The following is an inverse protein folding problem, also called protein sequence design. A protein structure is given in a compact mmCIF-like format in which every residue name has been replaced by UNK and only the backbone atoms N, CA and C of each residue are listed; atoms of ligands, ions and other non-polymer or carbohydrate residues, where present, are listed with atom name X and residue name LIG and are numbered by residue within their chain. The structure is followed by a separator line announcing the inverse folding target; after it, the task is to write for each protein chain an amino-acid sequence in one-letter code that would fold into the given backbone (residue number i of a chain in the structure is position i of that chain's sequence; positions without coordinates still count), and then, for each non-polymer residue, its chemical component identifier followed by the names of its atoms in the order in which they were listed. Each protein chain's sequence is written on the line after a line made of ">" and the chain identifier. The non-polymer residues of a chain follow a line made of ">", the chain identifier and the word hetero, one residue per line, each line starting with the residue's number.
data_IF_089271563431
#
_entry.id   IF_089271563431
#
_cell.length_a   1.000
_cell.length_b   1.000
_cell.length_c   1.000
_cell.angle_alpha   90.00
_cell.angle_beta   90.00
_cell.angle_gamma   90.00
#
_symmetry.space_group_name_H-M   'P 1'
#
loop_
_entity.id
_entity.type
_entity.pdbx_description
1 polymer ?
#
# COMPACT_ATOMS: atom_id res chain seq x y z
N UNK A 1 -12.37 -19.80 -11.72
CA UNK A 1 -11.76 -18.67 -11.19
C UNK A 1 -10.10 -18.96 -10.68
N UNK A 2 -9.49 -18.51 -11.29
CA UNK A 2 -8.44 -18.74 -10.41
C UNK A 2 -7.72 -18.67 -9.13
N UNK A 3 -6.86 -19.92 -8.22
CA UNK A 3 -6.86 -19.70 -7.14
C UNK A 3 -5.80 -18.44 -6.74
N UNK A 4 -6.34 -17.63 -6.05
CA UNK A 4 -5.45 -16.55 -5.83
C UNK A 4 -5.09 -16.08 -4.30
N UNK A 5 -3.71 -16.65 -4.78
CA UNK A 5 -2.61 -17.30 -3.35
C UNK A 5 -2.01 -15.84 -2.06
N UNK A 6 -2.14 -14.90 -3.18
CA UNK A 6 -1.69 -13.66 -2.56
C UNK A 6 -2.62 -13.01 -1.84
N UNK A 7 -2.51 -12.34 -0.43
CA UNK A 7 -2.83 -11.39 0.15
C UNK A 7 -2.47 -9.55 -0.63
N UNK A 8 -3.23 -9.32 -1.17
CA UNK A 8 -3.47 -8.11 -1.49
C UNK A 8 -4.20 -7.30 -0.95
N UNK A 9 -3.35 -5.78 -0.49
CA UNK A 9 -3.81 -4.82 0.41
C UNK A 9 -3.83 -3.51 -0.66
N UNK A 10 -4.77 -2.72 -0.57
CA UNK A 10 -4.70 -1.22 -1.86
C UNK A 10 -4.87 -0.11 -0.61
N UNK A 11 -3.70 0.60 -0.53
CA UNK A 11 -3.77 1.85 0.60
C UNK A 11 -4.26 3.12 -0.19
N UNK A 12 -5.37 3.68 0.20
CA UNK A 12 -6.15 4.66 -0.49
C UNK A 12 -5.49 6.23 0.95
N UNK A 13 -4.29 6.94 0.16
CA UNK A 13 -3.89 8.09 0.91
C UNK A 13 -2.66 7.44 1.42
N UNK A 14 -1.62 8.85 0.83
CA UNK A 14 -0.30 7.65 1.53
C UNK A 14 0.35 9.23 2.26
N UNK A 15 -0.59 10.24 3.01
CA UNK A 15 -0.45 10.57 3.93
C UNK A 15 0.24 9.93 5.04
N UNK A 16 0.42 10.73 6.19
CA UNK A 16 1.64 10.16 7.85
C UNK A 16 0.78 8.54 7.89
N UNK A 17 -0.69 8.67 8.46
CA UNK A 17 -1.24 7.05 8.55
C UNK A 17 -1.06 6.08 7.71
N UNK A 18 -1.38 6.42 6.18
CA UNK A 18 -1.01 5.25 5.27
C UNK A 18 0.20 4.92 5.17
N UNK A 19 1.24 5.70 4.94
CA UNK A 19 2.72 5.48 4.71
C UNK A 19 2.68 4.64 6.55
N UNK A 20 2.67 4.83 7.37
CA UNK A 20 2.78 4.21 8.65
C UNK A 20 2.27 2.92 8.65
N UNK A 21 1.19 2.88 8.19
CA UNK A 21 0.15 1.30 7.85
C UNK A 21 0.72 0.49 6.93
N UNK A 22 1.20 1.00 5.81
CA UNK A 22 1.97 0.44 4.99
C UNK A 22 3.56 -0.50 5.40
N UNK A 23 4.07 0.58 6.03
CA UNK A 23 5.30 0.35 6.66
C UNK A 23 5.23 -0.45 7.55
N UNK A 24 4.35 -0.79 8.50
CA UNK A 24 3.94 -1.63 9.44
C UNK A 24 3.79 -3.13 8.89
N UNK A 25 2.36 -2.89 8.16
CA UNK A 25 2.16 -4.26 7.30
C UNK A 25 3.30 -4.99 6.74
N UNK A 26 3.98 -4.12 5.88
CA UNK A 26 5.46 -5.00 5.56
C UNK A 26 6.31 -5.29 6.16
N UNK A 27 6.12 -4.95 7.85
CA UNK A 27 7.41 -5.11 8.92
C UNK A 27 6.86 -6.73 9.33
N UNK A 28 5.97 -6.82 9.57
CA UNK A 28 5.21 -7.55 10.22
C UNK A 28 4.82 -8.58 9.25
N UNK A 29 5.02 -8.68 8.00
CA UNK A 29 5.22 -9.78 6.72
C UNK A 29 3.35 -10.04 7.00
N UNK A 30 3.14 -9.45 6.55
CA UNK A 30 1.26 -9.51 6.52
C UNK A 30 0.35 -9.23 5.28
N UNK A 31 1.28 -9.27 4.08
CA UNK A 31 1.00 -8.91 2.93
C UNK A 31 2.03 -8.81 1.85
N UNK A 32 1.31 -9.55 0.79
CA UNK A 32 1.99 -10.27 -0.51
C UNK A 32 2.26 -9.24 -1.74
N UNK A 33 0.94 -8.04 -1.80
CA UNK A 33 0.96 -7.27 -2.32
C UNK A 33 0.18 -6.19 -1.97
N UNK A 34 1.37 -5.16 -2.03
CA UNK A 34 0.87 -3.74 -1.50
C UNK A 34 0.66 -2.55 -2.71
N UNK A 35 -0.38 -2.23 -2.87
CA UNK A 35 -0.48 -0.71 -3.45
C UNK A 35 -1.02 0.12 -3.02
N UNK A 36 -0.39 1.00 -3.64
CA UNK A 36 -0.42 2.51 -3.16
C UNK A 36 -1.26 3.22 -4.01
N UNK A 37 -1.98 4.11 -3.52
CA UNK A 37 -3.23 5.41 -4.18
C UNK A 37 -3.08 6.59 -3.42
N UNK A 38 -2.52 7.93 -4.29
CA UNK A 38 -2.76 8.86 -3.50
C UNK A 38 -3.18 9.73 -5.21
N UNK A 39 -3.48 11.04 -5.06
CA UNK A 39 -4.22 11.79 -5.93
C UNK A 39 -2.42 12.62 -6.35
N UNK A 40 -1.92 12.63 -5.65
CA UNK A 40 -0.58 13.28 -5.59
C UNK A 40 0.56 12.19 -6.29
N UNK A 41 1.15 11.99 -7.67
CA UNK A 41 1.38 10.75 -8.10
C UNK A 41 3.29 10.79 -7.91
N UNK A 42 3.65 12.22 -8.06
CA UNK A 42 4.97 12.30 -7.40
C UNK A 42 4.91 11.81 -5.93
N UNK A 43 4.42 11.69 -4.74
CA UNK A 43 3.99 11.52 -3.96
C UNK A 43 4.07 9.83 -3.91
N UNK A 44 3.44 9.36 -4.14
CA UNK A 44 2.88 7.85 -4.10
C UNK A 44 4.14 7.19 -5.00
N UNK A 45 4.66 6.94 -5.57
CA UNK A 45 5.72 6.98 -6.58
C UNK A 45 6.92 6.71 -5.57
N UNK A 46 6.99 8.02 -4.91
CA UNK A 46 8.38 8.24 -3.92
C UNK A 46 8.61 6.94 -2.86
N UNK A 47 7.09 7.11 -2.59
CA UNK A 47 6.67 6.05 -1.10
C UNK A 47 6.51 4.95 -1.45
N UNK A 48 6.47 4.35 -2.76
CA UNK A 48 6.54 3.02 -3.21
C UNK A 48 7.81 2.88 -3.49
N UNK A 49 8.85 3.62 -3.85
CA UNK A 49 10.30 3.17 -3.82
C UNK A 49 10.36 2.84 -2.59
N UNK A 50 10.74 3.97 -1.57
CA UNK A 50 11.52 3.86 -0.32
C UNK A 50 10.81 2.64 0.21
N UNK A 51 9.52 1.87 0.15
CA UNK A 51 9.35 0.73 0.34
C UNK A 51 9.66 -0.43 0.66
N UNK A 52 10.11 -0.36 -1.17
CA UNK A 52 10.02 -1.60 -2.37
C UNK A 52 11.66 -1.56 -1.71
N UNK A 53 12.58 -0.11 -1.30
CA UNK A 53 13.65 -0.59 -0.92
C UNK A 53 13.73 -1.16 0.50
N UNK A 54 13.15 -1.12 1.05
CA UNK A 54 12.91 -2.05 2.52
C UNK A 54 12.39 -3.43 2.43
N UNK A 55 11.56 -4.07 1.46
CA UNK A 55 11.95 -5.17 1.44
C UNK A 55 12.32 -6.60 1.81
N UNK A 56 13.54 -6.31 0.77
CA UNK A 56 14.89 -6.71 1.45
C UNK A 56 14.87 -7.19 2.57
N UNK A 57 14.52 -6.09 3.53
CA UNK A 57 15.53 -6.61 4.93
C UNK A 57 13.88 -6.97 5.89
N UNK A 58 12.70 -7.16 5.08
CA UNK A 58 11.26 -7.44 5.46
C UNK A 58 10.95 -9.24 5.85
N UNK A 59 10.30 -9.75 6.53
CA UNK A 59 10.09 -10.99 7.05
C UNK A 59 10.07 -11.61 5.28
N UNK A 60 9.14 -10.90 4.65
CA UNK A 60 8.31 -11.86 3.71
C UNK A 60 8.75 -11.06 2.28
N UNK A 61 8.76 -11.52 1.08
CA UNK A 61 8.94 -10.75 -0.23
C UNK A 61 7.57 -10.20 -1.08
N UNK A 62 7.18 -9.36 -0.44
CA UNK A 62 6.65 -8.61 -0.60
C UNK A 62 6.26 -7.35 -1.96
N UNK A 63 5.68 -7.39 -2.98
CA UNK A 63 5.40 -6.58 -4.10
C UNK A 63 4.65 -5.27 -3.55
N UNK A 64 5.69 -4.42 -3.64
CA UNK A 64 5.09 -2.74 -2.96
C UNK A 64 4.83 -1.54 -4.81
N UNK A 65 3.94 -1.30 -5.15
CA UNK A 65 3.65 -0.15 -6.47
C UNK A 65 2.98 0.83 -6.20
N UNK A 66 2.86 1.62 -6.76
CA UNK A 66 1.84 2.68 -7.11
C UNK A 66 1.13 2.25 -8.24
N UNK A 67 -0.45 2.79 -7.67
CA UNK A 67 -1.23 1.90 -8.79
C UNK A 67 -2.69 3.35 -9.22
N UNK A 68 -3.70 2.50 -9.27
CA UNK A 68 -5.03 3.13 -9.43
C UNK A 68 -6.21 1.81 -8.88
N UNK A 69 -7.48 2.78 -9.19
CA UNK A 69 -8.45 1.72 -8.50
C UNK A 69 -9.18 0.80 -9.38
N UNK A 70 -8.10 0.51 -10.36
CA UNK A 70 -8.22 -0.53 -11.38
C UNK A 70 -7.44 -1.64 -10.53
N UNK A 71 -7.09 -1.39 -9.74
CA UNK A 71 -5.77 -2.55 -8.87
C UNK A 71 -6.66 -2.91 -7.68
N UNK A 72 -8.21 -2.44 -7.39
CA UNK A 72 -8.32 -2.81 -6.52
C UNK A 72 -9.64 -4.49 -6.98
N UNK A 73 -9.87 -4.32 -7.78
CA UNK A 73 -10.68 -5.52 -8.74
C UNK A 73 -10.21 -6.93 -8.30
N UNK A 74 -9.11 -6.85 -7.41
CA UNK A 74 -8.58 -8.26 -6.98
C UNK A 74 -7.98 -8.12 -5.92
N UNK A 75 -8.24 -6.49 -4.93
CA UNK A 75 -7.59 -6.65 -3.69
C UNK A 75 -8.61 -7.10 -2.62
N UNK A 76 -7.66 -7.68 -1.31
CA UNK A 76 -8.53 -8.77 -0.56
C UNK A 76 -8.94 -7.40 0.86
N UNK A 77 -8.12 -6.17 0.79
CA UNK A 77 -8.36 -5.15 1.71
C UNK A 77 -8.27 -4.02 0.88
N UNK A 78 -9.08 -2.71 1.07
CA UNK A 78 -9.00 -1.27 1.00
C UNK A 78 -8.89 -0.41 1.74
N UNK A 79 -7.59 -0.31 2.62
CA UNK A 79 -7.32 0.59 3.55
C UNK A 79 -7.69 2.04 3.30
N UNK A 80 -8.60 2.96 3.58
CA UNK A 80 -8.92 4.55 3.17
C UNK A 80 -8.81 5.21 4.62
N UNK A 81 -7.38 5.92 3.99
CA UNK A 81 -6.27 7.29 5.03
C UNK A 81 -6.86 8.30 4.43
N UNK A 82 -7.18 8.46 2.87
CA UNK A 82 -7.31 9.90 2.26
C UNK A 82 -8.52 10.55 3.16
N UNK A 83 -8.45 11.64 3.62
CA UNK A 83 -9.34 12.70 4.14
C UNK A 83 -8.63 14.19 4.40
N UNK A 84 -9.77 14.75 4.99
CA UNK A 84 -8.85 16.17 5.28
C UNK A 84 -9.63 16.35 6.43
N UNK A 85 -8.17 17.27 7.08
CA UNK A 85 -8.30 17.06 8.41
C UNK A 85 -9.42 18.38 8.81
N UNK A 86 -10.17 18.33 9.99
CA UNK A 86 -11.34 18.82 10.27
C UNK A 86 -10.48 20.17 10.44
N UNK A 87 -11.18 21.27 10.18
CA UNK A 87 -10.97 22.87 10.73
C UNK A 87 -11.69 23.02 11.85
N UNK A 88 -10.90 23.70 12.74
CA UNK A 88 -10.96 24.02 14.21
C UNK A 88 -12.70 24.83 14.19
#
# INVERSE_FOLDING_TARGET
>A
MANKVSNKVVVIGTGAVGVSYAYAALNQGTVDELVLIDINQKRVEAEAYDLSHGVFNGPTSTVVKAGTYADCADADIVTICAGVPQKP
#
